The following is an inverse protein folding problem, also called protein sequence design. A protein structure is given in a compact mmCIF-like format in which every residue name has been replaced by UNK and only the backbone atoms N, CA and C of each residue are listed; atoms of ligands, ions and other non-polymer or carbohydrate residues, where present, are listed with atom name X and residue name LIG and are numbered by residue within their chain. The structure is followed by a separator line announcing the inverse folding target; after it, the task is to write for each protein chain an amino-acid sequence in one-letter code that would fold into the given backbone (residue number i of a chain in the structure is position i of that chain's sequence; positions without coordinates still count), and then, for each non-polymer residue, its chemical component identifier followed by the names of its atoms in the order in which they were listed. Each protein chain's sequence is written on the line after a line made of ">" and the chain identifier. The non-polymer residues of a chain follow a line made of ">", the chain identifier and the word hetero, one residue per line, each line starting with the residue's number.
data_IF_052925407411
#
_entry.id   IF_052925407411
#
_cell.length_a   1.000
_cell.length_b   1.000
_cell.length_c   1.000
_cell.angle_alpha   90.00
_cell.angle_beta   90.00
_cell.angle_gamma   90.00
#
_symmetry.space_group_name_H-M   'P 1'
#
loop_
_entity.id
_entity.type
_entity.pdbx_description
1 polymer ?
#
# COMPACT_ATOMS: atom_id res chain seq x y z
N UNK A 1 -2.91 6.48 20.81
CA UNK A 1 -2.39 5.11 20.69
C UNK A 1 -2.68 4.33 19.36
N UNK A 2 -4.20 4.38 18.51
CA UNK A 2 -4.54 4.09 17.09
C UNK A 2 -3.58 4.30 16.67
N UNK A 3 -2.24 5.07 16.35
CA UNK A 3 -1.32 5.33 15.49
C UNK A 3 -0.09 4.70 15.10
N UNK A 4 0.00 3.75 16.23
CA UNK A 4 1.29 3.20 16.71
C UNK A 4 1.19 1.66 15.72
N UNK A 5 0.41 1.20 15.46
CA UNK A 5 0.63 0.09 14.49
C UNK A 5 1.06 0.38 12.71
N UNK A 6 0.63 1.58 12.57
CA UNK A 6 1.02 2.19 11.11
C UNK A 6 1.91 2.94 11.21
N UNK A 7 2.65 3.24 12.12
CA UNK A 7 3.62 3.96 12.41
C UNK A 7 5.20 3.12 12.68
N UNK A 8 4.79 1.63 13.38
CA UNK A 8 5.72 0.49 13.34
C UNK A 8 5.71 0.11 11.96
N UNK A 9 4.35 0.24 10.91
CA UNK A 9 4.25 -0.56 9.96
C UNK A 9 4.82 0.63 8.86
N UNK A 10 5.16 1.73 8.67
CA UNK A 10 5.95 2.96 8.03
C UNK A 10 7.79 2.31 7.54
N UNK A 11 8.09 1.55 7.67
CA UNK A 11 9.30 1.08 7.44
C UNK A 11 9.49 -0.12 6.64
N UNK A 12 8.09 -1.15 7.00
CA UNK A 12 7.74 -2.21 6.48
C UNK A 12 7.11 -1.88 5.02
N UNK A 13 6.21 -0.72 4.68
CA UNK A 13 5.84 -0.35 3.71
C UNK A 13 6.54 0.36 2.62
N UNK A 14 7.27 1.04 3.08
CA UNK A 14 8.46 2.26 2.60
C UNK A 14 9.57 1.06 1.82
N UNK A 15 10.19 0.06 2.27
CA UNK A 15 10.60 -1.49 2.11
C UNK A 15 9.30 -2.18 0.89
N UNK A 16 8.49 -2.54 1.22
CA UNK A 16 7.66 -3.21 0.05
C UNK A 16 7.45 -1.99 -1.17
N UNK A 17 7.17 -1.23 -0.97
CA UNK A 17 7.16 -0.03 -2.14
C UNK A 17 8.40 0.14 -2.71
N UNK A 18 9.70 0.10 -2.22
CA UNK A 18 10.92 0.34 -2.74
C UNK A 18 11.29 -1.22 -3.71
N UNK A 19 10.69 -2.01 -2.78
CA UNK A 19 10.93 -3.46 -3.37
C UNK A 19 10.21 -4.24 -4.60
N UNK A 20 9.08 -3.38 -4.70
CA UNK A 20 8.02 -3.48 -5.93
C UNK A 20 8.55 -2.52 -6.99
N UNK A 21 8.98 -1.12 -6.59
CA UNK A 21 9.22 -0.26 -7.53
C UNK A 21 10.61 -0.94 -8.38
N UNK A 22 11.50 -1.71 -7.73
CA UNK A 22 12.89 -2.30 -8.21
C UNK A 22 12.54 -3.59 -9.27
N UNK A 23 11.35 -4.38 -8.16
CA UNK A 23 11.20 -5.88 -8.75
C UNK A 23 9.54 -6.02 -9.35
N UNK A 24 8.89 -5.69 -9.11
CA UNK A 24 7.66 -5.47 -9.56
C UNK A 24 7.25 -7.06 -9.05
N UNK A 25 7.86 -7.21 -7.77
CA UNK A 25 7.40 -8.96 -7.15
C UNK A 25 7.71 -8.15 -5.52
N UNK A 26 5.74 -8.20 -5.30
CA UNK A 26 5.48 -8.71 -4.00
C UNK A 26 5.75 -10.03 -3.78
N UNK A 27 6.51 -9.89 -2.53
CA UNK A 27 6.56 -11.31 -1.66
C UNK A 27 5.83 -11.77 -0.84
N UNK A 28 5.57 -12.96 -1.09
CA UNK A 28 4.54 -13.30 0.46
C UNK A 28 4.51 -13.06 1.71
N UNK A 29 6.49 -13.06 1.58
CA UNK A 29 6.83 -13.04 2.81
C UNK A 29 6.54 -11.31 3.68
N UNK A 30 6.21 -10.70 2.93
CA UNK A 30 6.27 -9.39 2.95
C UNK A 30 4.77 -9.02 3.61
N UNK A 31 3.90 -9.67 2.72
CA UNK A 31 2.25 -9.50 3.49
C UNK A 31 2.32 -10.61 5.05
N UNK A 32 2.84 -11.41 5.30
CA UNK A 32 3.08 -12.51 6.09
C UNK A 32 3.96 -11.07 7.61
N UNK A 33 4.53 -10.87 6.81
CA UNK A 33 5.42 -9.54 7.88
C UNK A 33 4.71 -8.87 8.20
N UNK A 34 3.77 -7.81 7.25
CA UNK A 34 2.38 -7.22 7.82
C UNK A 34 1.67 -7.67 8.80
N UNK A 35 1.01 -8.75 8.53
CA UNK A 35 0.18 -9.64 9.06
C UNK A 35 0.68 -9.78 10.46
N UNK A 36 2.07 -10.39 11.08
CA UNK A 36 2.65 -10.66 12.03
C UNK A 36 2.84 -9.16 13.02
N UNK A 37 2.96 -8.24 12.21
CA UNK A 37 3.46 -6.84 12.84
C UNK A 37 1.77 -6.55 13.18
N UNK A 38 0.89 -6.48 12.37
CA UNK A 38 -0.60 -6.16 13.14
C UNK A 38 -1.11 -7.46 14.22
N UNK A 39 -1.13 -8.37 14.32
CA UNK A 39 -1.11 -9.14 15.32
C UNK A 39 -0.06 -9.05 16.52
N UNK A 40 1.00 -8.31 16.48
CA UNK A 40 1.60 -7.81 17.56
C UNK A 40 1.11 -6.49 18.19
N UNK A 41 0.61 -6.13 17.31
CA UNK A 41 -0.51 -4.64 18.07
C UNK A 41 -1.89 -4.62 18.59
N UNK A 42 -2.45 -5.72 18.04
CA UNK A 42 -3.62 -6.29 18.69
C UNK A 42 -3.76 -5.56 20.27
N UNK A 43 -3.14 -5.76 21.22
CA UNK A 43 -2.81 -5.90 22.62
C UNK A 43 -3.08 -3.83 22.69
N UNK A 44 -2.42 -3.32 21.60
CA UNK A 44 -2.21 -2.08 21.68
C UNK A 44 -3.19 -1.03 21.84
N UNK A 45 -4.35 -1.69 20.63
CA UNK A 45 -5.60 -1.01 19.65
C UNK A 45 -7.19 -1.64 20.64
N UNK A 46 -7.02 -3.18 20.81
CA UNK A 46 -7.94 -4.13 21.44
C UNK A 46 -8.95 -4.35 20.17
N UNK A 47 -9.24 -5.34 21.27
CA UNK A 47 -9.83 -6.82 20.16
C UNK A 47 -10.84 -5.79 19.09
N UNK A 48 -12.13 -4.87 19.76
CA UNK A 48 -13.02 -4.51 18.65
C UNK A 48 -12.24 -4.03 17.32
N UNK A 49 -11.59 -2.97 17.60
CA UNK A 49 -10.63 -2.25 16.40
C UNK A 49 -10.33 -2.93 15.66
N UNK A 50 -9.41 -4.26 16.15
CA UNK A 50 -8.67 -5.10 15.55
C UNK A 50 -9.42 -6.13 14.46
N UNK A 51 -11.04 -6.82 15.08
CA UNK A 51 -11.71 -7.16 14.01
C UNK A 51 -12.06 -6.08 13.15
N UNK A 52 -12.77 -4.87 13.23
CA UNK A 52 -13.19 -4.09 12.06
C UNK A 52 -12.00 -3.79 10.94
N UNK A 53 -11.20 -3.60 11.33
CA UNK A 53 -9.54 -3.75 10.50
C UNK A 53 -9.68 -4.80 9.80
N UNK A 54 -9.92 -6.27 10.45
CA UNK A 54 -9.46 -7.26 9.78
C UNK A 54 -10.62 -7.55 8.74
N UNK A 55 -11.98 -7.35 9.50
CA UNK A 55 -13.12 -7.24 8.37
C UNK A 55 -12.64 -6.51 6.87
N UNK A 56 -12.15 -5.41 7.33
CA UNK A 56 -11.75 -4.38 5.67
C UNK A 56 -11.09 -4.97 4.83
N UNK A 57 -10.15 -5.31 5.50
CA UNK A 57 -8.35 -6.30 4.84
C UNK A 57 -9.33 -7.23 4.12
N UNK A 58 -10.10 -8.43 5.00
CA UNK A 58 -10.90 -9.38 4.12
C UNK A 58 -11.88 -8.60 2.86
N UNK A 59 -12.53 -7.40 3.19
CA UNK A 59 -13.58 -6.44 1.94
C UNK A 59 -12.31 -6.21 1.07
N UNK A 60 -11.44 -5.99 1.18
CA UNK A 60 -10.63 -4.95 0.10
C UNK A 60 -9.65 -6.07 -0.63
N UNK A 61 -9.70 -7.49 0.08
CA UNK A 61 -9.08 -8.88 -0.82
C UNK A 61 -10.10 -8.73 -1.38
N UNK A 62 -11.25 -9.60 -1.05
CA UNK A 62 -12.19 -10.16 -2.31
C UNK A 62 -12.78 -9.06 -3.42
N UNK A 63 -12.64 -7.86 -3.10
CA UNK A 63 -12.67 -6.86 -4.18
C UNK A 63 -11.92 -6.80 -5.19
N UNK A 64 -10.61 -6.49 -4.16
CA UNK A 64 -9.23 -6.97 -5.21
C UNK A 64 -8.91 -8.65 -5.80
N UNK A 65 -9.30 -9.29 -5.63
CA UNK A 65 -9.52 -10.81 -5.99
C UNK A 65 -10.32 -10.76 -6.93
N UNK A 66 -11.52 -10.45 -7.24
CA UNK A 66 -12.61 -10.13 -8.79
C UNK A 66 -11.88 -9.19 -9.46
N UNK A 67 -10.95 -8.21 -9.79
CA UNK A 67 -10.72 -7.43 -9.74
C UNK A 67 -9.44 -8.04 -10.38
N UNK A 68 -8.37 -9.33 -10.05
CA UNK A 68 -7.57 -10.00 -10.23
C UNK A 68 -8.29 -10.81 -11.50
N UNK A 69 -9.13 -11.95 -10.73
CA UNK A 69 -9.85 -12.57 -11.81
C UNK A 69 -10.16 -12.21 -13.06
N UNK A 70 -10.33 -11.17 -12.96
CA UNK A 70 -10.69 -10.45 -14.65
C UNK A 70 -9.59 -9.92 -14.85
N UNK A 71 -8.64 -10.17 -14.83
CA UNK A 71 -7.17 -9.73 -15.45
C UNK A 71 -6.73 -8.41 -15.22
N UNK A 72 -7.11 -7.09 -14.59
CA UNK A 72 -7.13 -5.86 -14.30
C UNK A 72 -6.18 -5.72 -13.45
N UNK A 73 -6.05 -6.22 -12.43
CA UNK A 73 -4.78 -5.86 -11.33
C UNK A 73 -3.87 -7.34 -10.93
N UNK A 74 -3.04 -6.86 -10.35
CA UNK A 74 -1.48 -7.56 -10.18
C UNK A 74 -2.30 -8.31 -8.84
N UNK A 75 -1.91 -9.82 -8.57
CA UNK A 75 -2.43 -10.15 -7.31
C UNK A 75 -1.25 -10.22 -6.34
N UNK A 76 -0.41 -9.69 -6.62
CA UNK A 76 0.52 -8.78 -5.56
C UNK A 76 0.08 -7.58 -5.06
N UNK A 77 -0.60 -6.53 -6.22
CA UNK A 77 -1.49 -5.33 -5.30
C UNK A 77 -2.55 -6.00 -4.38
N UNK A 78 -3.01 -6.29 -5.16
CA UNK A 78 -4.59 -6.80 -4.36
C UNK A 78 -4.28 -7.52 -2.52
N UNK A 79 -3.57 -8.29 -2.43
CA UNK A 79 -2.37 -8.71 -1.33
C UNK A 79 -1.81 -7.68 -0.64
N UNK A 80 -1.55 -6.54 -1.18
CA UNK A 80 -0.98 -5.53 -0.35
C UNK A 80 -1.97 -4.59 0.16
N UNK A 81 -2.94 -4.03 -0.71
CA UNK A 81 -4.09 -3.44 -0.69
C UNK A 81 -5.00 -3.74 0.66
N UNK A 82 -5.21 -5.51 0.69
CA UNK A 82 -5.43 -6.02 2.01
C UNK A 82 -4.75 -5.77 3.39
N UNK A 83 -3.29 -6.01 3.40
CA UNK A 83 -2.80 -5.54 3.94
C UNK A 83 -2.77 -4.16 4.81
N UNK A 84 -2.64 -3.63 3.74
CA UNK A 84 -2.52 -2.01 4.47
C UNK A 84 -3.54 -1.46 5.12
N UNK A 85 -5.08 -2.18 4.93
CA UNK A 85 -5.94 -1.91 5.65
C UNK A 85 -5.59 -2.34 7.03
N UNK A 86 -5.23 -3.40 7.41
CA UNK A 86 -5.14 -3.69 8.68
C UNK A 86 -4.08 -2.85 9.85
N UNK A 87 -3.69 -1.64 8.92
CA UNK A 87 -2.94 -0.68 9.51
C UNK A 87 -3.56 0.74 9.60
N UNK A 88 -4.87 0.99 8.74
CA UNK A 88 -5.72 1.99 8.80
C UNK A 88 -6.71 2.07 9.76
N UNK A 89 -6.44 3.07 10.58
CA UNK A 89 -7.52 3.35 11.81
C UNK A 89 -9.28 3.42 11.43
N UNK A 90 -10.12 2.80 11.72
CA UNK A 90 -11.61 2.90 11.23
C UNK A 90 -12.28 3.97 11.36
N UNK A 91 -11.84 4.94 11.97
CA UNK A 91 -12.24 6.24 11.67
C UNK A 91 -11.74 7.05 10.63
N UNK A 92 -11.02 6.60 10.19
CA UNK A 92 -10.14 7.33 9.21
C UNK A 92 -9.89 6.93 7.58
N UNK A 93 -11.04 5.77 7.48
CA UNK A 93 -11.17 4.72 6.21
C UNK A 93 -11.46 5.96 5.25
N UNK A 94 -12.37 6.90 5.08
CA UNK A 94 -12.88 7.97 3.66
C UNK A 94 -11.12 8.97 4.09
N UNK A 95 -10.38 9.63 4.61
CA UNK A 95 -9.33 10.23 4.50
C UNK A 95 -8.30 9.17 3.79
N UNK A 96 -8.24 8.24 4.47
CA UNK A 96 -7.15 7.39 3.67
C UNK A 96 -7.45 6.85 2.23
N UNK A 97 -9.29 7.15 1.84
CA UNK A 97 -9.43 6.65 0.76
C UNK A 97 -8.95 7.91 -0.45
N UNK A 98 -9.17 9.15 -0.35
CA UNK A 98 -8.67 10.64 -0.54
C UNK A 98 -7.07 10.26 -0.50
N UNK A 99 -6.44 9.89 0.39
CA UNK A 99 -4.65 10.25 0.32
C UNK A 99 -3.88 8.99 -0.70
N UNK A 100 -4.95 7.84 -0.50
CA UNK A 100 -4.51 6.51 -1.58
C UNK A 100 -4.94 7.15 -3.27
N UNK A 101 -5.83 7.64 -3.24
CA UNK A 101 -6.31 8.32 -4.50
C UNK A 101 -5.26 9.71 -4.74
N UNK A 102 -5.29 10.72 -4.16
CA UNK A 102 -3.93 11.46 -4.57
C UNK A 102 -2.71 10.96 -4.33
N UNK A 103 -2.28 9.69 -4.04
CA UNK A 103 -1.24 9.20 -4.32
C UNK A 103 -0.86 8.13 -5.36
N UNK A 104 -1.92 7.58 -5.63
CA UNK A 104 -2.05 7.09 -7.14
C UNK A 104 -1.79 7.78 -8.29
N UNK A 105 -2.34 9.11 -7.93
CA UNK A 105 -2.21 9.95 -9.25
C UNK A 105 -1.19 10.79 -9.36
N UNK A 106 -0.63 11.14 -8.05
CA UNK A 106 0.98 11.41 -8.12
C UNK A 106 2.10 10.77 -8.80
N UNK A 107 1.97 9.03 -7.76
CA UNK A 107 2.41 8.49 -7.88
C UNK A 107 2.92 7.92 -10.13
N UNK A 108 1.10 8.19 -10.50
CA UNK A 108 0.94 8.05 -12.13
C UNK A 108 2.00 9.27 -12.84
N UNK A 109 1.50 10.32 -12.29
CA UNK A 109 2.03 11.53 -12.95
C UNK A 109 3.89 11.69 -12.64
N UNK A 110 4.20 11.15 -11.81
CA UNK A 110 5.49 10.93 -11.57
C UNK A 110 6.42 9.68 -12.29
N UNK A 111 5.65 8.07 -12.64
CA UNK A 111 6.37 7.61 -13.87
C UNK A 111 6.36 7.95 -14.83
N UNK A 112 4.83 8.65 -15.46
CA UNK A 112 4.64 9.09 -17.21
C UNK A 112 5.42 9.81 -17.22
N UNK A 113 5.86 11.07 -16.23
CA UNK A 113 7.05 11.97 -16.33
C UNK A 113 8.62 11.41 -16.57
N UNK A 114 9.04 10.93 -15.69
CA UNK A 114 10.13 9.49 -15.78
C UNK A 114 10.17 8.63 -16.99
N UNK A 115 9.41 8.02 -17.63
CA UNK A 115 9.05 7.15 -18.42
C UNK A 115 9.02 7.98 -20.04
N UNK A 116 8.83 9.68 -19.64
CA UNK A 116 8.53 10.35 -20.43
C UNK A 116 10.49 10.75 -21.43
N UNK A 117 11.46 10.78 -19.87
CA UNK A 117 12.58 10.73 -20.28
C UNK A 117 13.44 9.67 -20.75
N UNK A 118 14.13 9.50 -22.39
CA UNK A 118 14.40 8.56 -23.36
C UNK A 118 15.60 7.95 -22.40
N UNK A 119 16.65 8.68 -21.77
CA UNK A 119 17.54 8.06 -20.91
C UNK A 119 17.14 7.35 -20.06
N UNK A 120 16.16 7.58 -18.85
CA UNK A 120 15.72 6.83 -17.62
C UNK A 120 14.93 5.24 -18.72
N UNK A 121 14.39 5.41 -19.68
CA UNK A 121 13.67 4.32 -20.37
C UNK A 121 14.90 3.75 -20.54
N UNK A 122 16.27 3.96 -21.38
CA UNK A 122 16.79 3.06 -21.61
C UNK A 122 17.57 2.09 -20.21
N UNK A 123 17.96 3.30 -19.44
CA UNK A 123 19.00 2.32 -18.34
C UNK A 123 18.35 2.35 -16.84
N UNK A 124 17.06 2.90 -16.65
CA UNK A 124 16.27 3.29 -15.64
C UNK A 124 15.70 1.89 -15.26
N UNK A 125 14.91 1.70 -13.60
CA UNK A 125 14.14 -0.06 -13.21
C UNK A 125 13.72 -0.41 -13.94
N UNK A 126 13.02 -2.15 -13.79
CA UNK A 126 12.20 -2.80 -14.30
C UNK A 126 10.82 -1.94 -14.51
N UNK A 127 10.51 -1.35 -13.43
CA UNK A 127 9.32 -0.12 -13.33
C UNK A 127 9.33 0.72 -14.54
N UNK A 128 10.30 1.71 -15.39
CA UNK A 128 10.61 2.13 -16.21
C UNK A 128 10.73 2.25 -17.57
N UNK A 129 10.91 0.71 -17.87
CA UNK A 129 11.05 -0.27 -18.79
C UNK A 129 10.03 -0.77 -19.27
N UNK A 130 8.98 -1.33 -18.44
CA UNK A 130 7.87 -2.19 -18.60
C UNK A 130 6.81 -1.47 -19.23
N UNK A 131 5.71 -1.60 -20.31
CA UNK A 131 5.04 -0.98 -20.87
C UNK A 131 3.62 -1.39 -20.58
N UNK A 132 3.06 -0.44 -19.98
CA UNK A 132 1.06 -0.54 -19.98
C UNK A 132 0.92 -1.14 -18.24
N UNK A 133 2.18 -1.47 -17.70
CA UNK A 133 1.94 -1.57 -15.99
C UNK A 133 2.55 -0.40 -15.32
N UNK A 134 1.77 -0.27 -14.45
CA UNK A 134 2.31 0.88 -13.16
C UNK A 134 2.73 0.08 -11.89
N UNK A 135 4.00 0.80 -11.38
CA UNK A 135 4.11 -0.22 -10.08
C UNK A 135 3.18 0.51 -9.00
N UNK A 136 2.18 -0.12 -8.62
CA UNK A 136 1.14 -0.02 -7.92
C UNK A 136 1.67 0.18 -6.30
N UNK A 137 2.89 -0.40 -6.02
CA UNK A 137 3.48 -0.56 -4.56
C UNK A 137 4.19 0.94 -4.38
N UNK A 138 4.12 2.04 -5.16
CA UNK A 138 4.42 2.88 -4.88
C UNK A 138 3.47 3.92 -4.52
N UNK A 139 2.39 3.54 -5.09
CA UNK A 139 0.99 4.19 -4.36
C UNK A 139 0.85 4.39 -3.10
N UNK A 140 0.78 2.21 -3.10
CA UNK A 140 0.42 2.13 -1.72
C UNK A 140 1.22 2.42 -0.69
N UNK A 141 2.42 2.38 -0.93
CA UNK A 141 3.97 2.82 0.38
C UNK A 141 3.45 4.09 0.52
N UNK A 142 3.41 4.77 -0.45
CA UNK A 142 3.21 6.65 -0.33
C UNK A 142 2.25 6.99 0.24
N UNK A 143 0.55 5.88 0.33
CA UNK A 143 -0.49 6.45 1.10
C UNK A 143 -0.44 6.12 2.23
N UNK A 144 0.25 4.61 2.54
CA UNK A 144 0.68 4.54 3.84
C UNK A 144 1.33 5.69 4.89
N UNK A 145 2.43 6.04 4.17
CA UNK A 145 3.04 7.26 4.96
C UNK A 145 2.70 8.51 4.69
N UNK A 146 2.08 8.72 3.87
CA UNK A 146 1.55 10.00 3.79
C UNK A 146 0.10 9.90 5.09
N UNK A 147 -0.73 9.07 4.60
CA UNK A 147 -1.89 9.42 5.96
C UNK A 147 -1.33 8.70 7.10
N UNK A 148 -0.27 8.28 7.28
CA UNK A 148 0.32 8.50 8.90
C UNK A 148 0.91 10.18 9.00
N UNK A 149 1.59 10.92 8.09
CA UNK A 149 1.86 12.48 8.02
C UNK A 149 0.65 13.59 8.21
N UNK A 150 -0.54 13.06 7.45
CA UNK A 150 -1.57 13.73 7.90
C UNK A 150 -2.25 13.84 8.83
N UNK A 151 -2.37 12.06 9.76
CA UNK A 151 -2.71 12.15 11.01
C UNK A 151 -1.87 12.87 11.80
N UNK A 152 -0.64 12.71 11.84
CA UNK A 152 0.19 13.08 13.08
C UNK A 152 -0.32 15.16 12.96
N UNK A 153 -0.04 15.78 12.05
CA UNK A 153 -0.60 16.63 11.59
C UNK A 153 -1.95 16.84 12.03
N UNK A 154 -3.02 16.75 12.21
CA UNK A 154 -4.14 16.71 12.67
C UNK A 154 -4.58 16.45 14.11
N UNK A 155 -3.83 15.57 14.79
CA UNK A 155 -3.31 15.27 16.02
C UNK A 155 -2.57 16.08 17.17
#
# INVERSE_FOLDING_TARGET
>A
MELLPLALAAPILLWIAWTDFRVMRIRNSAVLAALAVFVLTIPAIGWPEAGFRLMAGVIVFAAGFALFAARMVGGGDVKMGAALMLFVPTGTYTLFAFVFSAAMLLGMAVVLTLRAVPALRRTGTVSLRAKGTFPMGIALGLSGVAHLGVLAALS
#
